data_IF_504524407661
#
_entry.id   IF_504524407661
#
_cell.length_a   1.000
_cell.length_b   1.000
_cell.length_c   1.000
_cell.angle_alpha   90.00
_cell.angle_beta   90.00
_cell.angle_gamma   90.00
#
_symmetry.space_group_name_H-M   'P 1'
#
loop_
_entity.id
_entity.type
_entity.pdbx_description
1 polymer ?
#
# COMPACT_ATOMS: atom_id res chain seq x y z
N UNK A 1 -8.20 18.71 -7.92
CA UNK A 1 -7.38 18.10 -6.91
C UNK A 1 -5.56 18.96 -7.64
N UNK A 2 -5.33 19.39 -7.20
CA UNK A 2 -4.13 19.94 -7.49
C UNK A 2 -2.99 18.88 -7.56
N UNK A 3 -1.98 18.90 -9.04
CA UNK A 3 -1.15 18.06 -9.53
C UNK A 3 0.20 17.35 -8.24
N UNK A 4 0.33 18.80 -7.66
CA UNK A 4 1.28 19.37 -6.44
C UNK A 4 0.92 17.88 -5.47
N UNK A 5 -0.24 18.03 -4.81
CA UNK A 5 -0.55 17.65 -3.43
C UNK A 5 -0.61 15.86 -3.11
N UNK A 6 -1.02 15.66 -4.85
CA UNK A 6 -1.04 14.23 -5.15
C UNK A 6 0.52 13.46 -4.87
N UNK A 7 1.54 14.36 -6.03
CA UNK A 7 3.04 13.81 -6.22
C UNK A 7 3.51 13.61 -4.85
N UNK A 8 3.03 14.91 -3.91
CA UNK A 8 3.65 15.11 -2.42
C UNK A 8 3.20 13.56 -1.42
N UNK A 9 1.75 13.31 -1.25
CA UNK A 9 1.45 12.10 -0.87
C UNK A 9 1.97 11.21 -1.52
N UNK A 10 2.20 10.31 -2.56
CA UNK A 10 2.74 9.76 -3.53
C UNK A 10 4.45 9.09 -3.10
N UNK A 11 5.15 10.43 -2.94
CA UNK A 11 6.53 10.42 -2.64
C UNK A 11 6.60 10.36 -0.69
N UNK A 12 5.76 11.20 0.31
CA UNK A 12 5.21 10.63 1.58
C UNK A 12 4.87 9.37 1.76
N UNK A 13 4.17 8.75 0.92
CA UNK A 13 3.76 6.90 1.20
C UNK A 13 4.52 6.33 1.16
N UNK A 14 5.69 6.63 -0.05
CA UNK A 14 6.81 5.36 -0.80
C UNK A 14 8.12 6.00 0.51
N UNK A 15 7.86 6.60 1.08
CA UNK A 15 8.92 7.11 2.09
C UNK A 15 8.85 6.64 3.16
N UNK A 16 7.63 6.99 3.58
CA UNK A 16 7.10 6.01 5.30
C UNK A 16 6.80 4.77 4.66
N UNK A 17 6.34 4.08 3.79
CA UNK A 17 6.65 2.88 3.59
C UNK A 17 8.10 1.92 3.61
N UNK A 18 9.25 2.84 3.08
CA UNK A 18 10.57 1.67 3.20
C UNK A 18 11.05 2.50 4.82
N UNK A 19 10.54 3.24 5.17
CA UNK A 19 10.98 3.87 6.30
C UNK A 19 10.19 2.56 7.57
N UNK A 20 9.04 2.75 7.49
CA UNK A 20 8.60 1.57 8.31
C UNK A 20 8.75 0.10 8.14
N UNK A 21 9.21 -0.37 7.06
CA UNK A 21 9.52 -1.98 6.74
C UNK A 21 10.70 -2.10 7.62
N UNK A 22 11.73 -0.82 7.82
CA UNK A 22 13.02 -1.22 8.30
C UNK A 22 12.24 -1.13 10.27
N UNK A 23 11.14 -0.91 10.84
CA UNK A 23 10.93 -0.97 12.05
C UNK A 23 10.07 -2.28 12.45
N UNK A 24 9.19 -2.20 11.35
CA UNK A 24 7.90 -2.89 11.39
C UNK A 24 8.17 -4.26 10.79
N UNK A 25 8.46 -5.34 11.36
CA UNK A 25 8.74 -6.38 10.68
C UNK A 25 7.12 -7.31 10.40
N UNK A 26 6.10 -6.63 10.47
CA UNK A 26 4.15 -7.64 10.03
C UNK A 26 3.90 -5.96 8.85
N UNK A 27 2.71 -6.70 8.27
CA UNK A 27 2.25 -5.95 7.21
C UNK A 27 1.22 -4.63 8.00
N UNK A 28 1.47 -4.38 8.87
CA UNK A 28 1.13 -3.14 9.42
C UNK A 28 1.25 -1.90 8.92
N UNK A 29 2.83 -2.07 8.64
CA UNK A 29 3.42 -0.74 7.89
C UNK A 29 3.15 -0.70 7.01
N UNK A 30 2.13 -1.72 6.03
CA UNK A 30 1.83 -1.42 4.50
C UNK A 30 0.28 -0.26 4.59
N UNK A 31 -0.40 -0.83 5.70
CA UNK A 31 -1.59 -0.36 5.83
C UNK A 31 -1.49 1.00 6.00
N UNK A 32 -0.34 1.12 7.51
CA UNK A 32 0.10 2.24 7.71
C UNK A 32 0.42 3.52 6.66
N UNK A 33 0.98 2.95 5.81
CA UNK A 33 1.61 3.94 4.62
C UNK A 33 0.79 4.29 3.42
N UNK A 34 -0.37 3.39 3.78
CA UNK A 34 -1.00 3.99 2.62
C UNK A 34 -2.13 5.13 2.92
N UNK A 35 -2.33 5.33 4.40
CA UNK A 35 -2.65 6.23 4.84
C UNK A 35 -2.78 7.67 4.17
N UNK A 36 -1.13 8.17 3.48
CA UNK A 36 -1.34 9.45 3.06
C UNK A 36 -1.84 9.38 1.60
N UNK A 37 -2.09 8.13 0.78
CA UNK A 37 -2.87 7.69 -0.53
C UNK A 37 -4.35 8.21 -0.26
N UNK A 38 -4.75 8.51 0.87
CA UNK A 38 -6.33 9.12 1.24
C UNK A 38 -6.57 10.39 0.24
N UNK A 39 -6.00 10.94 0.17
CA UNK A 39 -6.19 12.18 -0.44
C UNK A 39 -6.48 12.05 -1.78
N UNK A 40 -5.98 10.84 -2.42
CA UNK A 40 -5.99 10.68 -4.12
C UNK A 40 -7.55 10.18 -4.38
N UNK A 41 -7.75 10.53 -5.57
CA UNK A 41 -8.85 9.73 -5.86
C UNK A 41 -8.47 8.00 -6.27
N UNK A 42 -10.30 7.32 -5.42
CA UNK A 42 -10.16 5.91 -5.36
C UNK A 42 -9.13 5.38 -6.44
N UNK A 43 -9.98 5.23 -7.80
CA UNK A 43 -9.53 4.51 -8.54
C UNK A 43 -7.69 4.70 -8.91
N UNK A 44 -6.92 5.47 -8.75
CA UNK A 44 -5.86 5.92 -8.37
C UNK A 44 -5.07 5.90 -7.25
N UNK A 45 -5.64 5.83 -5.79
CA UNK A 45 -4.81 5.66 -4.61
C UNK A 45 -5.34 3.89 -4.71
N UNK A 46 -5.83 3.21 -4.90
CA UNK A 46 -5.21 1.99 -5.41
C UNK A 46 -4.30 1.12 -5.82
N UNK A 47 -4.10 1.56 -6.94
CA UNK A 47 -2.80 1.09 -8.13
C UNK A 47 -1.57 1.93 -7.33
N UNK A 48 -1.48 3.21 -7.32
CA UNK A 48 -0.39 3.96 -6.37
C UNK A 48 -0.05 2.76 -5.05
N UNK A 49 -1.46 2.50 -4.40
CA UNK A 49 -0.76 1.75 -3.16
C UNK A 49 -0.37 0.78 -3.59
N UNK A 50 -1.00 -0.19 -4.42
CA UNK A 50 -0.23 -1.70 -5.13
C UNK A 50 1.10 -1.53 -5.33
N UNK A 51 1.63 -0.67 -6.02
CA UNK A 51 2.88 -0.38 -6.46
C UNK A 51 3.61 0.13 -5.37
N UNK A 52 3.26 0.88 -4.50
CA UNK A 52 4.15 1.18 -3.25
C UNK A 52 4.41 -0.39 -2.46
N UNK A 53 3.44 -0.68 -2.21
CA UNK A 53 3.83 -1.94 -1.47
C UNK A 53 4.42 -3.10 -2.13
N UNK A 54 4.11 -3.60 -3.61
CA UNK A 54 4.97 -4.60 -4.35
C UNK A 54 6.50 -3.90 -4.42
N UNK A 55 6.66 -2.51 -4.34
CA UNK A 55 8.17 -1.99 -4.62
C UNK A 55 8.74 -2.14 -3.24
N UNK A 56 8.02 -1.90 -1.85
CA UNK A 56 8.13 -1.63 -0.73
C UNK A 56 9.11 -3.36 -0.60
N UNK A 57 7.93 -4.53 -0.76
CA UNK A 57 8.63 -5.58 -0.13
C UNK A 57 9.65 -6.40 -1.00
N UNK A 58 9.38 -6.06 -2.48
CA UNK A 58 10.80 -6.50 -3.20
C UNK A 58 11.62 -5.60 -2.79
N UNK A 59 11.77 -4.45 -2.05
CA UNK A 59 13.08 -4.04 -1.47
C UNK A 59 13.62 -4.91 -0.52
N UNK A 60 12.73 -5.15 0.44
CA UNK A 60 13.18 -6.04 1.18
C UNK A 60 13.76 -6.88 1.08
N UNK A 61 13.82 -8.01 -0.13
CA UNK A 61 14.44 -9.08 -0.49
C UNK A 61 15.49 -8.46 -1.27
N UNK A 62 15.66 -7.39 -1.42
CA UNK A 62 17.31 -6.46 -1.73
C UNK A 62 18.14 -6.40 -0.57
N UNK A 63 17.02 -6.21 0.66
CA UNK A 63 17.66 -5.58 2.57
C UNK A 63 18.02 -7.45 2.86
N UNK A 64 17.10 -8.41 2.90
CA UNK A 64 17.75 -9.72 3.35
C UNK A 64 18.44 -10.37 2.50
N UNK A 65 19.44 -11.41 2.88
CA UNK A 65 19.91 -12.19 1.73
C UNK A 65 19.08 -13.04 1.10
N UNK A 66 19.35 -12.51 -0.62
CA UNK A 66 18.45 -13.26 -1.56
C UNK A 66 18.65 -14.95 -1.22
N UNK A 67 19.68 -14.95 -1.32
CA UNK A 67 20.33 -16.83 -1.02
C UNK A 67 19.65 -17.29 0.08
N UNK A 68 18.77 -16.87 0.85
CA UNK A 68 18.08 -17.37 1.80
C UNK A 68 16.72 -17.19 1.42
N UNK A 69 15.92 -16.53 0.92
CA UNK A 69 14.60 -16.51 0.62
C UNK A 69 14.72 -17.22 -0.49
N UNK A 70 15.35 -17.38 -1.47
CA UNK A 70 15.62 -18.44 -2.79
C UNK A 70 15.66 -19.78 -2.18
N UNK A 71 15.96 -20.15 -1.18
CA UNK A 71 16.25 -21.33 -0.66
C UNK A 71 14.89 -21.65 0.45
N UNK A 72 14.48 -20.71 0.82
CA UNK A 72 13.21 -21.22 1.25
C UNK A 72 12.18 -20.94 0.05
N UNK A 73 11.80 -20.24 -0.63
CA UNK A 73 11.28 -20.79 -2.06
C UNK A 73 11.37 -22.23 -2.39
N UNK A 74 12.60 -22.35 -2.82
CA UNK A 74 12.64 -24.05 -3.49
C UNK A 74 12.13 -24.97 -2.51
N UNK A 75 12.45 -24.98 -1.18
CA UNK A 75 11.84 -26.03 -0.15
C UNK A 75 10.15 -25.90 0.02
N UNK A 76 9.48 -24.38 -0.03
CA UNK A 76 8.04 -24.57 0.12
C UNK A 76 7.47 -24.99 -1.51
N UNK A 77 8.34 -24.76 -2.46
CA UNK A 77 8.14 -25.31 -4.12
C UNK A 77 8.33 -26.67 -4.08
N UNK A 78 8.68 -27.45 -3.45
CA UNK A 78 9.02 -28.94 -3.58
C UNK A 78 8.02 -29.28 -2.76
N UNK A 79 7.80 -28.71 -1.63
CA UNK A 79 6.87 -29.56 -0.89
C UNK A 79 5.46 -29.28 -1.48
N UNK A 80 4.83 -27.92 -1.89
CA UNK A 80 4.04 -27.47 -2.79
C UNK A 80 3.23 -27.97 -3.87
N UNK A 81 4.66 -28.28 -4.70
CA UNK A 81 4.37 -28.57 -6.19
C UNK A 81 4.68 -27.16 -7.03
N UNK A 82 4.32 -26.06 -6.39
CA UNK A 82 4.66 -25.05 -6.87
C UNK A 82 5.85 -24.35 -7.37
N UNK A 83 6.25 -23.93 -8.60
CA UNK A 83 7.07 -23.35 -8.90
C UNK A 83 7.62 -22.23 -7.81
N UNK A 84 9.47 -22.09 -7.47
CA UNK A 84 9.64 -21.01 -6.51
C UNK A 84 9.59 -19.71 -7.08
N UNK A 85 9.81 -19.58 -8.50
CA UNK A 85 9.52 -18.11 -8.61
C UNK A 85 7.82 -17.44 -8.27
N UNK A 86 6.87 -18.56 -8.47
CA UNK A 86 5.71 -18.40 -7.68
C UNK A 86 5.90 -17.18 -6.11
N UNK A 87 6.58 -18.56 -5.83
CA UNK A 87 6.26 -18.58 -4.26
C UNK A 87 7.16 -17.04 -3.85
N UNK A 88 8.20 -16.73 -4.60
CA UNK A 88 9.18 -15.23 -4.32
C UNK A 88 7.76 -14.67 -4.38
N UNK A 89 7.26 -14.45 -5.38
CA UNK A 89 6.73 -13.24 -6.24
C UNK A 89 4.99 -12.89 -5.15
N UNK A 90 4.81 -14.25 -5.01
CA UNK A 90 3.41 -14.06 -4.21
C UNK A 90 3.62 -12.89 -2.92
N UNK A 91 4.81 -12.83 -2.43
CA UNK A 91 4.53 -12.29 -0.74
C UNK A 91 4.39 -10.74 -1.13
N UNK A 92 5.70 -9.63 -1.94
CA UNK A 92 5.41 -8.75 -2.40
C UNK A 92 4.14 -8.22 -3.24
N UNK A 93 3.39 -9.42 -4.13
CA UNK A 93 1.82 -9.51 -4.77
C UNK A 93 0.96 -9.37 -3.35
N UNK A 94 1.13 -9.96 -2.38
CA UNK A 94 -0.10 -10.04 -1.48
C UNK A 94 0.24 -8.27 -0.91
N UNK A 95 1.49 -8.20 -0.74
CA UNK A 95 1.67 -6.80 -0.06
C UNK A 95 1.64 -5.86 -0.58
N UNK A 96 1.57 -5.37 -1.60
CA UNK A 96 0.84 -4.79 -3.38
C UNK A 96 -0.44 -4.61 -3.12
N UNK A 97 -1.32 -6.15 -3.23
CA UNK A 97 -2.43 -6.04 -2.82
C UNK A 97 -3.04 -5.56 -1.33
N UNK A 98 -3.00 -5.67 0.17
CA UNK A 98 -3.06 -4.93 1.02
C UNK A 98 -3.09 -3.71 1.14
N UNK A 99 -1.85 -3.47 0.81
CA UNK A 99 -1.58 -1.70 0.10
C UNK A 99 -2.93 -0.77 -0.04
N UNK A 100 -2.99 -1.72 -1.27
CA UNK A 100 -4.07 -1.16 -2.77
C UNK A 100 -5.24 -1.51 -2.01
N UNK A 101 -5.86 -1.97 -1.22
CA UNK A 101 -6.90 -2.15 -0.59
C UNK A 101 -6.98 -1.22 0.63
N UNK A 102 -5.92 -0.84 1.36
CA UNK A 102 -5.74 0.05 2.28
C UNK A 102 -5.89 1.44 1.89
N UNK A 103 -5.48 1.82 1.20
CA UNK A 103 -5.17 3.14 0.24
C UNK A 103 -6.81 3.23 -0.32
N UNK A 104 -7.89 2.44 -0.94
CA UNK A 104 -8.91 2.16 -1.40
C UNK A 104 -9.54 2.72 -0.26
N UNK A 105 -9.40 2.30 0.70
CA UNK A 105 -10.72 1.88 2.05
C UNK A 105 -9.97 3.50 2.39
N UNK A 106 -8.53 3.88 2.76
CA UNK A 106 -8.50 5.40 2.75
C UNK A 106 -9.29 6.29 2.33
N UNK A 107 -9.22 5.93 0.91
CA UNK A 107 -9.97 7.16 0.05
C UNK A 107 -11.19 7.26 -0.02
N UNK A 108 -11.71 6.38 0.13
CA UNK A 108 -13.14 6.08 0.49
C UNK A 108 -14.19 6.79 1.62
N UNK A 109 -13.29 6.54 2.61
CA UNK A 109 -13.15 7.32 3.98
C UNK A 109 -13.43 8.81 4.29
N UNK A 110 -12.60 9.29 3.61
CA UNK A 110 -12.45 10.60 3.10
C UNK A 110 -13.12 11.63 2.26
N UNK A 111 -13.40 10.81 1.12
CA UNK A 111 -14.16 11.32 0.30
C UNK A 111 -15.54 11.48 0.57
N UNK A 112 -16.33 10.18 1.85
CA UNK A 112 -17.70 10.01 2.26
C UNK A 112 -17.36 11.07 3.63
N UNK A 113 -16.39 11.11 4.16
CA UNK A 113 -16.15 12.44 5.55
C UNK A 113 -16.62 13.83 4.78
N UNK A 114 -16.15 14.29 3.63
CA UNK A 114 -15.90 15.28 3.08
C UNK A 114 -17.13 15.64 2.32
N UNK A 115 -18.18 15.26 1.86
CA UNK A 115 -19.61 14.78 1.79
C UNK A 115 -20.47 14.81 2.50
N UNK A 116 -20.46 14.40 4.04
CA UNK A 116 -21.13 15.13 5.43
C UNK A 116 -21.19 16.36 5.30
N UNK A 117 -19.97 16.56 5.21
CA UNK A 117 -19.55 18.18 6.13
C UNK A 117 -20.33 19.31 4.62
N UNK A 118 -20.09 19.04 3.76
CA UNK A 118 -20.99 19.77 2.48
C UNK A 118 -22.36 19.59 2.68
N UNK A 119 -22.74 18.87 2.85
CA UNK A 119 -24.55 18.38 3.31
C UNK A 119 -24.54 19.38 4.69
N UNK A 120 -24.15 19.40 5.84
CA UNK A 120 -23.81 20.23 6.78
C UNK A 120 -23.88 21.09 6.95
N UNK A 121 -23.00 21.76 6.01
CA UNK A 121 -22.75 23.31 4.96
C UNK A 121 -24.10 24.05 4.47
N UNK A 122 -24.56 23.13 3.10
CA UNK A 122 -25.94 23.48 3.07
C UNK A 122 -27.15 23.32 3.60
N UNK A 123 -27.07 22.70 4.55
CA UNK A 123 -28.38 22.72 5.66
C UNK A 123 -28.43 24.14 6.28
N UNK A 124 -26.98 24.25 6.91
CA UNK A 124 -26.82 25.83 7.53
C UNK A 124 -27.51 27.59 6.72
N UNK A 125 -26.78 26.81 5.44
CA UNK A 125 -27.11 28.01 4.62
C UNK A 125 -28.33 28.47 3.79
N UNK A 126 -29.32 27.82 4.14
CA UNK A 126 -30.96 27.51 3.64
C UNK A 126 -31.66 28.03 4.81
N UNK A 127 -31.23 28.46 5.73
CA UNK A 127 -32.07 29.06 7.35
C UNK A 127 -31.58 30.50 7.20
#
# INVERSE_FOLDING_TARGET
>A
MNLKHSVLAIAISAILSILLAFFLKDAVYVVISAVPLAIIKKKWAAIYGFLIGFLSFMSVYLLYPFSSSVRISTVVGSVTSIPSVLVLILYPLLGGIICGFSALLFSSLYELSGKKDIKKLAKVKNI
#
